data_IF_771391648643
#
_entry.id   IF_771391648643
#
_cell.length_a   1.000
_cell.length_b   1.000
_cell.length_c   1.000
_cell.angle_alpha   90.00
_cell.angle_beta   90.00
_cell.angle_gamma   90.00
#
_symmetry.space_group_name_H-M   'P 1'
#
loop_
_entity.id
_entity.type
_entity.pdbx_description
1 polymer ?
#
# COMPACT_ATOMS: atom_id res chain seq x y z
N UNK A 1 -30.54 -1.14 25.27
CA UNK A 1 -30.45 -1.41 23.92
C UNK A 1 -30.28 -0.69 22.51
N UNK A 2 -29.60 0.17 22.60
CA UNK A 2 -29.96 1.26 21.05
C UNK A 2 -30.08 0.35 19.99
N UNK A 3 -30.85 0.25 19.34
CA UNK A 3 -31.48 -0.37 18.23
C UNK A 3 -30.76 0.15 16.98
N UNK A 4 -30.27 1.60 16.73
CA UNK A 4 -29.40 1.69 15.71
C UNK A 4 -28.08 1.67 15.50
N UNK A 5 -27.91 0.94 16.96
CA UNK A 5 -26.08 0.55 16.86
C UNK A 5 -26.01 -0.46 15.68
N UNK A 6 -26.98 -1.48 15.32
CA UNK A 6 -26.62 -2.20 14.14
C UNK A 6 -27.14 -2.06 12.28
N UNK A 7 -27.95 -0.41 12.31
CA UNK A 7 -27.98 0.15 11.06
C UNK A 7 -26.73 0.65 10.92
N UNK A 8 -25.88 0.56 11.16
CA UNK A 8 -24.27 0.73 10.49
C UNK A 8 -23.96 -0.12 9.81
N UNK A 9 -24.07 0.31 8.67
CA UNK A 9 -23.38 -0.86 7.75
C UNK A 9 -22.11 -0.55 7.63
N UNK A 10 -21.00 -1.52 8.14
CA UNK A 10 -19.82 -1.51 8.36
C UNK A 10 -19.27 -2.16 6.74
N UNK A 11 -18.62 -0.73 6.20
CA UNK A 11 -18.14 -0.82 5.08
C UNK A 11 -16.76 -1.49 5.72
N UNK A 12 -16.28 -2.46 5.57
CA UNK A 12 -14.85 -2.87 5.74
C UNK A 12 -14.11 -2.57 4.03
N UNK A 13 -13.29 -1.28 3.76
CA UNK A 13 -12.69 -1.27 3.13
C UNK A 13 -10.94 -1.86 3.51
N UNK A 14 -10.82 -2.75 2.47
CA UNK A 14 -9.55 -3.49 2.12
C UNK A 14 -9.32 -3.45 1.21
N UNK A 15 -7.75 -2.99 0.94
CA UNK A 15 -7.04 -3.14 -0.21
C UNK A 15 -5.37 -3.90 0.04
N UNK A 16 -5.32 -4.75 -0.77
CA UNK A 16 -4.31 -5.55 -1.21
C UNK A 16 -3.54 -5.25 -2.41
N UNK A 17 -2.24 -5.27 -2.03
CA UNK A 17 -1.39 -4.86 -2.77
C UNK A 17 0.11 -5.41 -3.14
N UNK A 18 0.81 -5.70 -4.09
CA UNK A 18 1.98 -6.65 -4.32
C UNK A 18 2.46 -5.51 -5.16
N UNK A 19 3.84 -4.76 -4.86
CA UNK A 19 4.99 -4.06 -5.37
C UNK A 19 5.82 -5.14 -6.11
N UNK A 20 5.50 -5.31 -7.54
CA UNK A 20 6.63 -6.45 -8.01
C UNK A 20 8.02 -5.57 -8.29
N UNK A 21 8.30 -4.96 -9.50
CA UNK A 21 9.49 -4.38 -10.10
C UNK A 21 8.96 -3.18 -10.97
N UNK A 22 10.10 -2.73 -11.34
CA UNK A 22 10.43 -1.16 -12.45
C UNK A 22 10.92 -1.85 -13.19
N UNK A 23 10.95 -1.63 -14.23
CA UNK A 23 11.85 -1.30 -15.83
C UNK A 23 11.80 0.01 -16.47
N UNK A 24 12.59 -0.48 -16.97
CA UNK A 24 12.99 1.04 -17.78
C UNK A 24 13.58 2.62 -17.18
N UNK A 25 13.93 1.66 -15.54
CA UNK A 25 14.36 3.11 -14.83
C UNK A 25 15.72 3.11 -14.82
N UNK A 26 16.52 4.31 -14.56
CA UNK A 26 17.87 4.87 -15.13
C UNK A 26 18.83 3.70 -13.98
N UNK A 27 19.83 3.62 -14.12
CA UNK A 27 20.97 2.95 -13.32
C UNK A 27 21.61 3.68 -13.33
N UNK A 28 20.82 4.46 -11.65
CA UNK A 28 21.72 5.24 -11.02
C UNK A 28 22.15 5.50 -9.94
N UNK A 29 20.92 4.71 -8.53
CA UNK A 29 20.50 4.58 -7.43
C UNK A 29 20.12 3.20 -6.77
N UNK A 30 19.55 3.46 -5.70
CA UNK A 30 18.65 2.31 -4.81
C UNK A 30 17.39 2.97 -4.96
N UNK A 31 16.28 2.75 -5.59
CA UNK A 31 14.65 3.07 -5.62
C UNK A 31 13.67 2.67 -4.41
N UNK A 32 12.53 2.77 -4.33
CA UNK A 32 11.68 2.85 -3.84
C UNK A 32 10.04 3.29 -4.15
N UNK A 33 9.10 2.81 -3.90
CA UNK A 33 7.80 3.27 -4.14
C UNK A 33 7.25 3.74 -2.67
N UNK A 34 6.58 4.87 -2.95
CA UNK A 34 5.70 5.31 -2.06
C UNK A 34 4.20 4.65 -2.53
N UNK A 35 3.20 4.33 -1.31
CA UNK A 35 1.79 4.11 -1.86
C UNK A 35 1.01 4.87 -0.61
N UNK A 36 0.75 5.92 -1.72
CA UNK A 36 -0.32 7.32 -1.31
C UNK A 36 -1.99 6.93 -1.66
N UNK A 37 -2.74 7.11 -0.07
CA UNK A 37 -4.22 6.99 -0.33
C UNK A 37 -4.53 8.28 0.00
N UNK A 38 -5.43 8.35 -0.52
CA UNK A 38 -6.08 9.91 -0.57
C UNK A 38 -4.94 10.66 -0.43
N UNK A 39 -3.71 10.95 -1.04
CA UNK A 39 -2.83 11.77 -0.68
C UNK A 39 -2.16 11.79 0.24
N UNK A 40 -2.14 10.66 1.29
CA UNK A 40 -1.46 10.20 2.44
C UNK A 40 -0.69 9.28 2.04
N UNK A 41 0.46 9.29 2.64
CA UNK A 41 1.28 8.48 2.84
C UNK A 41 0.91 7.14 3.60
N UNK A 42 1.41 5.68 3.26
CA UNK A 42 0.39 5.22 4.09
C UNK A 42 1.67 3.49 3.86
N UNK A 43 2.22 3.87 3.00
CA UNK A 43 3.86 2.59 3.14
C UNK A 43 4.48 3.29 2.34
N UNK A 44 5.63 2.42 2.02
CA UNK A 44 6.98 2.49 1.23
C UNK A 44 7.27 1.27 1.27
N UNK A 45 7.85 0.50 0.35
CA UNK A 45 8.90 -0.54 -0.43
C UNK A 45 10.32 -0.38 0.07
N UNK A 46 10.88 -1.68 0.38
CA UNK A 46 12.37 -1.15 0.65
C UNK A 46 12.95 -0.27 -0.35
N UNK A 47 14.55 -0.17 0.10
CA UNK A 47 15.52 0.68 -0.96
C UNK A 47 16.33 -0.57 -2.00
N UNK A 48 15.99 -0.54 -3.21
CA UNK A 48 16.53 -1.85 -4.01
C UNK A 48 17.26 -1.19 -4.59
N UNK A 49 18.89 -1.50 -5.55
CA UNK A 49 19.33 -1.20 -6.64
C UNK A 49 18.52 -1.57 -8.00
N UNK A 50 18.70 -0.87 -8.70
CA UNK A 50 18.26 -1.27 -9.99
C UNK A 50 20.14 -2.21 -10.42
N UNK A 51 20.18 -2.94 -10.27
CA UNK A 51 21.25 -3.84 -10.82
C UNK A 51 20.42 -4.44 -12.37
N UNK A 52 20.29 -5.27 -13.04
CA UNK A 52 19.72 -5.82 -14.39
C UNK A 52 18.15 -5.85 -14.13
N UNK A 53 17.68 -6.21 -12.81
CA UNK A 53 16.49 -6.04 -12.45
C UNK A 53 16.24 -5.44 -10.98
N UNK A 54 14.73 -4.09 -11.34
CA UNK A 54 14.62 -3.22 -10.00
C UNK A 54 13.62 -4.16 -9.32
N UNK A 55 13.57 -4.92 -8.32
CA UNK A 55 12.53 -5.81 -8.05
C UNK A 55 12.43 -5.96 -6.97
N UNK A 56 11.25 -5.75 -5.99
CA UNK A 56 11.13 -5.72 -4.52
C UNK A 56 9.88 -6.93 -3.66
N UNK A 57 8.99 -7.50 -4.93
CA UNK A 57 8.46 -8.63 -4.41
C UNK A 57 7.37 -8.25 -3.34
N UNK A 58 7.55 -7.26 -2.91
CA UNK A 58 7.25 -6.60 -1.29
C UNK A 58 5.13 -6.57 -1.45
N UNK A 59 4.88 -7.15 -0.28
CA UNK A 59 3.05 -7.18 0.00
C UNK A 59 2.87 -6.18 0.80
N UNK A 60 1.71 -5.39 1.00
CA UNK A 60 0.47 -4.85 1.52
C UNK A 60 -0.94 -4.76 1.48
N UNK A 61 -1.16 -5.11 2.95
CA UNK A 61 -2.51 -5.34 3.42
C UNK A 61 -2.96 -3.91 4.04
N UNK A 62 -3.56 -3.14 3.64
CA UNK A 62 -4.54 -1.92 4.51
C UNK A 62 -6.30 -2.06 4.43
N UNK A 63 -6.14 -2.09 5.84
CA UNK A 63 -7.56 -2.57 6.22
C UNK A 63 -7.93 -1.19 7.07
N UNK A 64 -9.27 -0.42 6.74
CA UNK A 64 -9.45 1.09 7.21
C UNK A 64 -10.98 0.41 7.97
N UNK A 65 -10.38 0.36 9.41
CA UNK A 65 -10.83 0.07 10.34
C UNK A 65 -11.79 1.47 10.58
N UNK A 66 -13.08 1.96 10.60
CA UNK A 66 -13.64 3.35 10.91
C UNK A 66 -13.71 2.88 12.23
N UNK A 67 -12.94 3.61 12.69
CA UNK A 67 -12.74 4.09 14.03
C UNK A 67 -13.77 4.88 14.65
N UNK A 68 -14.56 4.42 15.01
CA UNK A 68 -16.24 5.13 15.15
C UNK A 68 -15.75 6.68 16.47
#
# INVERSE_FOLDING_TARGET
MNPRRDEMRRTENALEIWILEAKGVPVKRRYYCEICLDKTLVGRTSAKPRADICFWGEHFDYRLVLQN
#
